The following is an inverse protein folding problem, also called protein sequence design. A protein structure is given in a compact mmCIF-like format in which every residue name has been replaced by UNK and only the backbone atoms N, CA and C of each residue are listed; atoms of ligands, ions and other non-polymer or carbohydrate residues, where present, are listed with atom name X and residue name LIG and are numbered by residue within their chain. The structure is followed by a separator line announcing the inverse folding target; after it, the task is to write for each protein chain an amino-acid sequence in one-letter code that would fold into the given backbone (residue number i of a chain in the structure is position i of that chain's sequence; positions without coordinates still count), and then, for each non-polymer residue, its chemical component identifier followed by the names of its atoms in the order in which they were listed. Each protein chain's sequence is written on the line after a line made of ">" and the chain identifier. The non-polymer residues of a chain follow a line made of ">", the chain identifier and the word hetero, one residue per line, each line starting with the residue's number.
data_IF_518709898532
#
_entry.id   IF_518709898532
#
_cell.length_a   1.000
_cell.length_b   1.000
_cell.length_c   1.000
_cell.angle_alpha   90.00
_cell.angle_beta   90.00
_cell.angle_gamma   90.00
#
_symmetry.space_group_name_H-M   'P 1'
#
loop_
_entity.id
_entity.type
_entity.pdbx_description
1 polymer ?
#
# COMPACT_ATOMS: atom_id res chain seq x y z
N UNK A 1 10.62 25.21 75.57
CA UNK A 1 11.19 25.76 76.17
C UNK A 1 12.52 26.90 75.36
N UNK A 2 11.66 27.84 75.73
CA UNK A 2 12.28 29.12 75.37
C UNK A 2 12.56 29.65 73.97
N UNK A 3 11.94 30.98 73.39
CA UNK A 3 12.13 32.14 73.46
C UNK A 3 13.44 33.35 72.78
N UNK A 4 13.44 33.99 71.87
CA UNK A 4 12.95 35.04 72.18
C UNK A 4 13.21 36.31 70.99
N UNK A 5 12.35 37.18 70.30
CA UNK A 5 12.68 38.74 70.59
C UNK A 5 13.83 39.04 69.39
N UNK A 6 13.24 39.79 68.90
CA UNK A 6 12.69 40.87 68.46
C UNK A 6 13.61 42.29 68.18
N UNK A 7 12.85 43.36 67.39
CA UNK A 7 13.03 44.85 66.60
C UNK A 7 14.03 44.53 65.52
N UNK A 8 13.55 45.46 64.79
CA UNK A 8 12.54 46.88 64.94
C UNK A 8 13.44 47.64 64.35
N UNK A 9 14.16 48.17 63.30
CA UNK A 9 13.44 50.06 63.35
C UNK A 9 13.63 50.38 62.16
N UNK A 10 12.46 51.62 61.76
CA UNK A 10 11.86 52.80 60.96
C UNK A 10 13.21 53.16 60.42
N UNK A 11 13.22 53.74 59.44
CA UNK A 11 13.19 55.34 59.03
C UNK A 11 13.15 55.34 57.88
N UNK A 12 12.18 56.00 56.43
CA UNK A 12 12.36 57.66 56.97
C UNK A 12 13.21 57.93 55.34
N UNK A 13 11.67 58.48 53.95
CA UNK A 13 11.65 59.21 53.09
C UNK A 13 12.70 59.40 52.56
N UNK A 14 12.45 59.60 51.22
CA UNK A 14 12.42 60.27 50.24
C UNK A 14 12.17 59.75 48.68
N UNK A 15 11.18 60.57 48.37
CA UNK A 15 10.26 60.73 47.04
C UNK A 15 10.95 61.58 46.01
N UNK A 16 11.39 60.42 44.88
CA UNK A 16 11.66 60.86 43.55
C UNK A 16 11.04 60.67 42.71
N UNK A 17 9.96 61.42 42.01
CA UNK A 17 9.07 61.54 40.76
C UNK A 17 10.26 60.96 40.07
N UNK A 18 10.34 59.97 38.85
CA UNK A 18 10.69 59.61 37.59
C UNK A 18 9.43 59.08 37.26
N UNK A 19 9.02 59.52 36.11
CA UNK A 19 8.26 59.35 34.87
C UNK A 19 9.14 58.30 34.24
N UNK A 20 8.24 57.18 34.20
CA UNK A 20 9.10 56.50 33.08
C UNK A 20 8.10 56.08 32.22
N UNK A 21 8.43 56.47 30.70
CA UNK A 21 7.33 56.53 29.76
C UNK A 21 7.14 54.88 29.56
N UNK A 22 6.27 54.06 29.37
CA UNK A 22 6.10 52.62 29.02
C UNK A 22 5.46 52.60 27.84
N UNK A 23 6.58 52.35 26.80
CA UNK A 23 6.43 51.94 25.21
C UNK A 23 6.22 50.75 25.57
N UNK A 24 4.89 50.29 25.36
CA UNK A 24 3.94 49.08 25.41
C UNK A 24 4.56 48.46 23.95
N UNK A 25 5.60 47.54 24.32
CA UNK A 25 5.51 47.06 22.60
C UNK A 25 4.48 45.59 22.65
N UNK A 26 3.37 45.92 21.79
CA UNK A 26 2.56 45.13 21.27
C UNK A 26 3.18 44.32 20.60
N UNK A 27 3.75 43.11 21.62
CA UNK A 27 3.88 41.84 20.61
C UNK A 27 2.58 41.03 19.94
N UNK A 28 3.02 41.48 18.23
CA UNK A 28 1.89 40.69 17.47
C UNK A 28 2.21 39.23 17.66
N UNK A 29 1.15 38.30 18.41
CA UNK A 29 1.35 36.98 18.47
C UNK A 29 0.88 36.65 17.19
N UNK A 30 1.64 36.17 16.06
CA UNK A 30 1.77 35.65 14.79
C UNK A 30 1.04 34.28 15.30
N UNK A 31 -0.50 33.86 15.37
CA UNK A 31 -0.88 32.59 15.38
C UNK A 31 0.12 31.68 13.79
N UNK A 32 0.45 30.63 14.17
CA UNK A 32 1.00 30.12 13.53
C UNK A 32 0.01 29.75 12.45
N UNK A 33 0.23 29.78 10.84
CA UNK A 33 -0.57 29.30 9.90
C UNK A 33 -1.44 28.23 10.07
N UNK A 34 -2.48 27.88 10.24
CA UNK A 34 -3.42 27.32 10.06
C UNK A 34 -3.12 26.67 8.80
N UNK A 35 -2.84 25.01 9.01
CA UNK A 35 -2.69 24.59 7.70
C UNK A 35 -3.68 24.65 7.08
N UNK A 36 -3.56 25.43 6.12
CA UNK A 36 -4.83 25.41 4.91
C UNK A 36 -5.07 23.72 4.84
N UNK A 37 -5.82 23.06 4.68
CA UNK A 37 -6.59 21.80 4.15
C UNK A 37 -7.08 22.16 2.74
N UNK A 38 -6.13 21.99 1.79
CA UNK A 38 -6.35 22.32 0.53
C UNK A 38 -7.83 21.30 0.18
N UNK A 39 -8.87 21.33 0.23
CA UNK A 39 -9.86 20.55 -0.01
C UNK A 39 -9.70 20.07 -1.27
N UNK A 40 -8.86 18.58 -0.76
CA UNK A 40 -8.86 17.50 -2.20
C UNK A 40 -10.93 17.44 -2.69
N UNK A 41 -10.69 18.01 -3.90
CA UNK A 41 -11.88 17.58 -4.67
C UNK A 41 -12.44 16.49 -4.36
N UNK A 42 -13.87 16.09 -4.67
CA UNK A 42 -14.43 14.81 -3.78
C UNK A 42 -13.82 13.91 -5.27
N UNK A 43 -13.32 12.61 -5.18
CA UNK A 43 -13.17 11.77 -6.39
C UNK A 43 -14.61 11.95 -7.09
N UNK A 44 -14.35 11.62 -8.94
CA UNK A 44 -14.93 12.07 -9.66
C UNK A 44 -15.64 9.99 -9.30
N UNK A 45 -16.89 10.33 -9.70
CA UNK A 45 -17.92 9.18 -10.16
C UNK A 45 -17.92 8.33 -10.82
N UNK A 46 -17.98 6.56 -10.47
CA UNK A 46 -17.90 6.22 -11.68
C UNK A 46 -18.34 6.23 -13.25
N UNK A 47 -19.88 6.83 -13.14
CA UNK A 47 -20.50 7.06 -13.88
C UNK A 47 -20.57 8.33 -14.44
N UNK A 48 -19.63 9.14 -13.75
CA UNK A 48 -19.19 10.47 -14.36
C UNK A 48 -17.66 10.25 -15.62
N UNK A 49 -16.96 8.73 -15.08
CA UNK A 49 -15.64 8.99 -16.22
C UNK A 49 -16.10 7.60 -16.80
N UNK A 50 -16.75 6.96 -16.89
CA UNK A 50 -16.66 5.56 -17.55
C UNK A 50 -18.14 6.15 -18.13
N UNK A 51 -18.11 5.70 -19.62
CA UNK A 51 -19.56 5.14 -20.13
C UNK A 51 -20.34 3.85 -19.83
N UNK A 52 -21.78 3.83 -19.28
CA UNK A 52 -22.39 2.39 -19.24
C UNK A 52 -22.00 1.82 -18.07
N UNK A 53 -21.95 2.46 -17.61
CA UNK A 53 -21.78 2.06 -15.58
C UNK A 53 -23.16 1.76 -15.64
N UNK A 54 -23.62 0.47 -14.63
CA UNK A 54 -24.87 0.45 -14.44
C UNK A 54 -24.67 -0.44 -13.18
N UNK A 55 -24.08 -1.55 -12.82
CA UNK A 55 -23.64 -2.02 -11.47
C UNK A 55 -22.51 -1.32 -10.31
N UNK A 56 -21.96 -0.90 -11.03
CA UNK A 56 -21.17 0.10 -9.91
C UNK A 56 -21.31 1.64 -9.93
N UNK A 57 -22.35 1.90 -10.13
CA UNK A 57 -22.90 3.64 -10.15
C UNK A 57 -22.60 3.87 -8.30
N UNK A 58 -22.14 5.02 -8.48
CA UNK A 58 -21.93 5.96 -6.80
C UNK A 58 -20.69 5.29 -6.55
N UNK A 59 -19.79 4.35 -7.11
CA UNK A 59 -18.02 3.93 -6.67
C UNK A 59 -17.40 5.15 -7.08
N UNK A 60 -16.58 5.49 -6.08
CA UNK A 60 -15.33 6.43 -7.11
C UNK A 60 -14.92 5.75 -8.53
N UNK A 61 -14.72 6.57 -9.46
CA UNK A 61 -14.10 6.25 -11.10
C UNK A 61 -12.66 5.46 -10.51
N UNK A 62 -11.94 5.84 -9.78
CA UNK A 62 -10.67 5.05 -9.41
C UNK A 62 -10.94 3.72 -9.07
N UNK A 63 -12.04 3.13 -8.56
CA UNK A 63 -12.17 1.83 -7.83
C UNK A 63 -12.63 0.95 -9.01
N UNK A 64 -12.97 1.83 -9.84
CA UNK A 64 -13.94 0.62 -11.21
C UNK A 64 -12.79 -0.33 -11.84
N UNK A 65 -11.35 -0.16 -11.85
CA UNK A 65 -10.69 -0.87 -13.02
C UNK A 65 -10.09 -1.84 -11.32
N UNK A 66 -9.82 -1.61 -10.71
CA UNK A 66 -9.68 -2.66 -9.37
C UNK A 66 -10.29 -3.67 -9.34
N UNK A 67 -11.66 -3.45 -9.10
CA UNK A 67 -13.25 -3.93 -9.55
C UNK A 67 -13.02 -4.94 -10.50
N UNK A 68 -12.75 -4.39 -11.80
CA UNK A 68 -12.56 -5.54 -12.75
C UNK A 68 -11.69 -6.33 -12.39
N UNK A 69 -10.43 -6.29 -12.46
CA UNK A 69 -9.25 -7.22 -12.14
C UNK A 69 -9.72 -7.72 -10.65
N UNK A 70 -10.29 -7.41 -9.66
CA UNK A 70 -10.78 -8.68 -8.90
C UNK A 70 -11.64 -9.84 -9.48
N UNK A 71 -12.60 -9.09 -10.13
CA UNK A 71 -13.73 -9.93 -11.20
C UNK A 71 -12.90 -10.76 -12.05
N UNK A 72 -12.13 -10.04 -12.77
CA UNK A 72 -10.75 -11.07 -13.59
C UNK A 72 -10.38 -12.69 -12.75
N UNK A 73 -9.71 -12.04 -12.11
CA UNK A 73 -9.24 -13.18 -10.83
C UNK A 73 -10.21 -13.81 -10.16
N UNK A 74 -11.16 -13.97 -9.76
CA UNK A 74 -12.39 -14.71 -9.58
C UNK A 74 -12.64 -15.40 -10.13
N UNK A 75 -12.35 -14.98 -11.52
CA UNK A 75 -13.22 -15.66 -12.38
C UNK A 75 -12.43 -16.64 -13.50
N UNK A 76 -11.01 -16.42 -13.05
CA UNK A 76 -10.01 -16.54 -14.05
C UNK A 76 -9.96 -17.17 -15.73
N UNK A 77 -10.06 -14.98 -15.84
CA UNK A 77 -10.54 -15.06 -17.39
C UNK A 77 -9.68 -13.67 -17.40
N UNK A 78 -8.98 -13.07 -18.88
CA UNK A 78 -9.11 -11.86 -19.25
C UNK A 78 -9.72 -10.95 -19.55
N UNK A 79 -9.61 -9.63 -19.44
CA UNK A 79 -11.00 -8.85 -20.08
C UNK A 79 -11.39 -9.17 -21.11
N UNK A 80 -10.90 -9.79 -22.22
CA UNK A 80 -11.93 -9.65 -23.48
C UNK A 80 -12.70 -11.06 -23.24
N UNK A 81 -12.73 -11.50 -21.87
CA UNK A 81 -13.57 -12.27 -22.00
C UNK A 81 -15.19 -11.83 -21.91
N UNK A 82 -15.19 -11.13 -21.09
CA UNK A 82 -16.43 -9.71 -20.84
C UNK A 82 -16.58 -8.53 -21.76
N UNK A 83 -15.49 -8.17 -22.35
CA UNK A 83 -15.12 -6.93 -22.99
C UNK A 83 -14.65 -7.13 -24.77
N UNK A 84 -15.48 -6.12 -25.45
CA UNK A 84 -14.69 -5.73 -26.76
C UNK A 84 -13.58 -4.99 -26.42
N UNK A 85 -13.09 -4.39 -27.55
CA UNK A 85 -12.10 -3.15 -27.72
C UNK A 85 -12.78 -1.71 -26.98
N UNK A 86 -14.12 -1.40 -27.23
CA UNK A 86 -14.73 -0.44 -26.74
C UNK A 86 -15.68 -0.73 -25.16
N UNK A 87 -15.09 -1.05 -24.34
CA UNK A 87 -15.40 -1.46 -23.14
C UNK A 87 -16.26 -0.94 -22.64
N UNK A 88 -17.14 0.08 -23.41
CA UNK A 88 -18.54 0.60 -22.81
C UNK A 88 -19.68 -0.46 -23.45
N UNK A 89 -19.18 -0.93 -24.86
CA UNK A 89 -20.07 -2.13 -25.44
C UNK A 89 -21.00 -3.01 -24.64
N UNK A 90 -21.89 -3.64 -24.93
CA UNK A 90 -22.55 -4.70 -24.46
C UNK A 90 -22.78 -5.76 -25.43
N UNK A 91 -21.56 -6.12 -26.31
CA UNK A 91 -22.03 -7.02 -27.29
C UNK A 91 -21.43 -8.32 -27.18
N UNK A 92 -20.97 -8.51 -25.48
CA UNK A 92 -21.00 -9.70 -25.19
C UNK A 92 -21.62 -10.11 -24.13
N UNK A 93 -22.74 -11.28 -24.24
CA UNK A 93 -23.27 -11.66 -23.02
C UNK A 93 -22.62 -12.10 -21.71
N UNK A 94 -21.51 -12.04 -21.50
CA UNK A 94 -20.85 -12.61 -20.49
C UNK A 94 -20.78 -10.77 -19.60
N UNK A 95 -20.12 -9.65 -20.19
CA UNK A 95 -20.57 -8.56 -19.74
C UNK A 95 -21.95 -8.60 -18.69
N UNK A 96 -23.31 -8.94 -19.66
CA UNK A 96 -24.50 -8.63 -19.03
C UNK A 96 -24.90 -9.78 -17.91
N UNK A 97 -24.47 -10.79 -18.10
CA UNK A 97 -24.34 -11.62 -17.02
C UNK A 97 -23.64 -11.28 -15.37
N UNK A 98 -22.49 -10.70 -16.15
CA UNK A 98 -21.44 -10.04 -14.65
C UNK A 98 -22.36 -9.21 -14.07
N UNK A 99 -23.17 -8.08 -14.94
CA UNK A 99 -23.26 -7.04 -13.77
C UNK A 99 -24.90 -7.54 -12.63
N UNK A 100 -25.39 -9.22 -13.47
CA UNK A 100 -26.47 -9.64 -12.73
C UNK A 100 -26.15 -10.03 -11.26
N UNK A 101 -24.40 -11.09 -12.01
CA UNK A 101 -24.03 -11.12 -10.81
C UNK A 101 -23.65 -10.54 -9.47
N UNK A 102 -23.47 -9.38 -9.94
CA UNK A 102 -22.56 -8.00 -9.34
C UNK A 102 -23.58 -7.83 -8.13
N UNK A 103 -24.84 -7.86 -8.72
CA UNK A 103 -26.25 -7.31 -7.89
C UNK A 103 -26.40 -8.12 -7.24
N UNK A 104 -26.47 -9.69 -7.48
CA UNK A 104 -27.19 -10.50 -6.56
C UNK A 104 -26.00 -10.92 -5.49
N UNK A 105 -24.93 -10.96 -5.68
CA UNK A 105 -23.57 -10.58 -4.19
C UNK A 105 -24.27 -9.26 -3.55
N UNK A 106 -24.56 -8.26 -4.51
CA UNK A 106 -24.12 -7.26 -3.33
C UNK A 106 -25.82 -7.04 -2.76
N UNK A 107 -27.03 -7.59 -2.93
CA UNK A 107 -27.85 -8.45 -2.42
C UNK A 107 -27.77 -9.33 -1.32
N UNK A 108 -27.29 -10.16 -1.58
CA UNK A 108 -26.68 -11.47 -0.92
C UNK A 108 -26.08 -10.80 0.59
N UNK A 109 -25.00 -9.85 0.48
CA UNK A 109 -24.17 -9.38 1.54
C UNK A 109 -25.15 -8.27 2.36
N UNK A 110 -26.26 -7.65 1.28
CA UNK A 110 -27.56 -6.23 2.18
C UNK A 110 -28.13 -6.91 3.20
N UNK A 111 -28.74 -8.07 2.87
CA UNK A 111 -29.87 -8.66 3.00
C UNK A 111 -29.68 -9.45 4.38
N UNK A 112 -28.39 -10.58 4.20
CA UNK A 112 -27.98 -11.00 4.81
C UNK A 112 -26.49 -11.27 5.86
N UNK A 113 -26.02 -10.03 5.62
CA UNK A 113 -25.34 -9.55 6.38
C UNK A 113 -24.60 -8.38 7.06
N UNK A 114 -25.83 -7.95 6.95
CA UNK A 114 -26.07 -6.42 7.53
C UNK A 114 -25.07 -5.35 6.42
N UNK A 115 -24.92 -5.89 5.15
CA UNK A 115 -24.39 -4.95 4.18
C UNK A 115 -22.53 -4.72 4.50
N UNK A 116 -22.01 -5.88 5.65
CA UNK A 116 -20.61 -6.37 5.18
C UNK A 116 -20.48 -7.65 3.85
N UNK A 117 -19.21 -7.21 3.83
CA UNK A 117 -18.74 -7.68 2.42
C UNK A 117 -18.09 -9.44 2.60
N UNK A 118 -19.13 -10.29 2.77
CA UNK A 118 -19.02 -11.65 3.29
C UNK A 118 -18.80 -12.78 1.63
N UNK A 119 -19.88 -12.56 1.10
CA UNK A 119 -19.59 -13.02 -0.10
C UNK A 119 -19.25 -12.00 -1.34
N UNK A 120 -18.06 -12.61 -1.59
CA UNK A 120 -17.60 -12.15 -2.69
C UNK A 120 -17.34 -12.95 -4.12
N UNK A 121 -17.52 -12.30 -5.67
CA UNK A 121 -17.37 -13.22 -6.76
C UNK A 121 -16.31 -14.31 -6.35
N UNK A 122 -15.25 -14.52 -6.02
CA UNK A 122 -14.30 -15.39 -5.27
C UNK A 122 -15.26 -16.66 -4.66
N UNK A 123 -15.75 -16.87 -3.82
CA UNK A 123 -16.58 -17.48 -3.00
C UNK A 123 -17.29 -18.27 -3.96
N UNK A 124 -17.84 -17.87 -4.57
CA UNK A 124 -18.22 -19.31 -5.78
C UNK A 124 -17.73 -19.75 -6.84
N UNK A 125 -16.81 -18.71 -7.83
CA UNK A 125 -16.53 -19.16 -8.41
C UNK A 125 -14.83 -19.72 -8.50
N UNK A 126 -14.32 -19.57 -7.25
CA UNK A 126 -12.56 -19.43 -7.11
C UNK A 126 -11.71 -20.17 -8.19
N UNK A 127 -11.81 -18.99 -9.21
CA UNK A 127 -10.75 -18.65 -10.32
C UNK A 127 -11.67 -19.73 -11.88
N UNK A 128 -12.81 -19.79 -11.80
CA UNK A 128 -13.58 -20.62 -12.92
C UNK A 128 -14.62 -19.68 -13.50
N UNK A 129 -14.63 -19.61 -14.93
CA UNK A 129 -16.44 -18.62 -15.15
C UNK A 129 -17.65 -19.21 -14.48
N UNK A 130 -17.27 -20.72 -14.07
CA UNK A 130 -18.34 -21.47 -13.79
C UNK A 130 -18.04 -21.66 -12.39
N UNK A 131 -19.52 -21.79 -11.44
CA UNK A 131 -19.23 -21.64 -10.07
C UNK A 131 -19.06 -22.88 -9.78
N UNK A 132 -18.04 -22.79 -8.76
CA UNK A 132 -17.45 -24.61 -7.97
C UNK A 132 -18.86 -25.00 -7.08
N UNK A 133 -20.02 -25.58 -7.56
CA UNK A 133 -20.88 -26.45 -7.54
C UNK A 133 -20.53 -27.77 -6.19
N UNK A 134 -19.63 -28.40 -6.65
CA UNK A 134 -19.49 -29.55 -6.06
C UNK A 134 -18.39 -29.84 -4.98
N UNK A 135 -18.19 -30.40 -4.09
CA UNK A 135 -17.22 -30.65 -3.63
C UNK A 135 -15.87 -31.21 -4.20
N UNK A 136 -14.93 -30.69 -3.70
CA UNK A 136 -13.71 -31.73 -4.96
C UNK A 136 -12.92 -32.64 -3.99
N UNK A 137 -12.64 -33.36 -4.11
CA UNK A 137 -11.75 -34.32 -2.96
C UNK A 137 -10.54 -34.52 -3.64
N UNK A 138 -9.69 -34.04 -2.60
CA UNK A 138 -8.84 -34.07 -2.91
C UNK A 138 -7.78 -35.70 -2.33
N UNK A 139 -6.68 -36.07 -2.93
CA UNK A 139 -6.00 -36.88 -2.59
C UNK A 139 -5.15 -37.02 -1.23
N UNK A 140 -5.32 -35.57 -0.70
CA UNK A 140 -4.63 -35.69 0.55
C UNK A 140 -5.89 -35.17 1.26
N UNK A 141 -6.20 -36.08 2.08
CA UNK A 141 -7.45 -35.95 3.56
C UNK A 141 -7.46 -34.20 4.07
N UNK A 142 -8.26 -33.80 4.12
CA UNK A 142 -8.39 -32.27 4.48
C UNK A 142 -8.39 -32.57 6.34
N UNK A 143 -7.44 -31.86 6.86
CA UNK A 143 -7.54 -31.77 8.42
C UNK A 143 -8.89 -30.45 8.48
N UNK A 144 -10.45 -31.89 8.60
CA UNK A 144 -10.93 -30.79 9.55
C UNK A 144 -11.14 -30.69 10.59
N UNK A 145 -11.47 -29.50 10.61
CA UNK A 145 -11.48 -28.22 11.88
C UNK A 145 -12.63 -28.54 12.28
N UNK A 146 -12.45 -29.33 13.69
CA UNK A 146 -13.62 -29.04 14.93
C UNK A 146 -14.02 -27.80 15.14
N UNK A 147 -15.02 -27.88 15.37
CA UNK A 147 -15.13 -26.20 15.84
C UNK A 147 -14.41 -26.07 17.64
N UNK A 148 -14.44 -27.18 18.45
CA UNK A 148 -13.71 -27.01 19.32
C UNK A 148 -12.26 -27.27 19.66
N UNK A 149 -11.54 -27.55 18.53
CA UNK A 149 -10.17 -27.79 18.58
C UNK A 149 -9.95 -29.34 19.03
N UNK A 150 -9.01 -30.14 18.74
CA UNK A 150 -8.80 -31.48 19.39
C UNK A 150 -8.43 -31.17 20.86
N UNK A 151 -9.23 -31.64 21.61
CA UNK A 151 -9.22 -31.47 23.27
C UNK A 151 -7.31 -32.69 23.48
N UNK A 152 -6.73 -31.84 23.67
CA UNK A 152 -5.27 -32.57 24.23
C UNK A 152 -4.39 -31.52 22.99
N UNK A 153 -4.33 -31.41 21.93
CA UNK A 153 -3.11 -30.57 21.24
C UNK A 153 -2.83 -29.31 21.83
N UNK A 154 -1.82 -29.05 22.67
CA UNK A 154 -1.13 -27.69 23.07
C UNK A 154 -1.23 -26.63 21.91
N UNK A 155 -1.80 -25.23 21.91
CA UNK A 155 -2.33 -24.60 20.90
C UNK A 155 -0.14 -24.36 20.74
N UNK A 156 0.31 -24.18 19.57
CA UNK A 156 1.53 -23.54 19.09
C UNK A 156 1.65 -22.52 19.40
N UNK A 157 2.84 -22.27 20.34
CA UNK A 157 3.26 -21.00 21.35
C UNK A 157 4.03 -20.58 20.30
N UNK A 158 4.13 -19.08 19.80
CA UNK A 158 4.56 -18.36 18.55
C UNK A 158 5.26 -17.18 19.36
N UNK A 159 6.54 -16.95 19.27
CA UNK A 159 7.17 -15.48 19.50
C UNK A 159 6.40 -14.08 19.03
N UNK A 160 6.11 -13.60 20.16
CA UNK A 160 5.75 -11.81 19.93
C UNK A 160 6.00 -11.67 18.73
N UNK A 161 5.27 -10.61 18.13
CA UNK A 161 5.41 -9.96 16.77
C UNK A 161 6.21 -8.98 16.99
N UNK A 162 6.67 -8.04 17.99
CA UNK A 162 8.03 -7.27 17.95
C UNK A 162 9.09 -7.80 18.11
N UNK A 163 9.20 -9.62 19.10
CA UNK A 163 10.44 -9.63 18.46
C UNK A 163 10.92 -10.60 17.20
N UNK A 164 9.77 -11.03 16.28
CA UNK A 164 10.18 -11.00 15.23
C UNK A 164 10.35 -9.95 14.03
N UNK A 165 9.71 -8.69 14.60
CA UNK A 165 9.74 -7.47 13.70
C UNK A 165 11.16 -7.05 14.21
N UNK A 166 11.97 -7.02 15.13
CA UNK A 166 13.16 -6.66 16.04
C UNK A 166 14.09 -7.65 15.38
N UNK A 167 13.65 -9.26 15.29
CA UNK A 167 14.84 -10.11 14.77
C UNK A 167 14.94 -9.32 13.12
N UNK A 168 14.27 -9.46 12.09
CA UNK A 168 13.97 -8.90 11.03
C UNK A 168 14.96 -7.19 11.10
N UNK A 169 14.79 -6.07 11.36
CA UNK A 169 15.39 -5.40 11.67
C UNK A 169 16.91 -5.26 11.35
N UNK A 170 17.16 -6.29 12.35
CA UNK A 170 18.61 -6.86 13.28
C UNK A 170 19.16 -7.69 12.12
N UNK A 171 18.01 -8.22 11.16
CA UNK A 171 18.85 -9.54 10.16
C UNK A 171 19.18 -8.80 8.71
N UNK A 172 18.60 -7.17 9.10
CA UNK A 172 19.02 -6.27 7.78
C UNK A 172 19.73 -5.40 8.15
N UNK A 173 20.78 -5.29 9.08
CA UNK A 173 21.65 -4.11 9.24
C UNK A 173 21.51 -3.61 10.63
N UNK A 174 19.97 -3.10 11.15
CA UNK A 174 20.20 -2.58 12.02
C UNK A 174 19.59 -1.12 11.90
N UNK A 175 18.58 -0.66 13.25
CA UNK A 175 18.08 0.51 12.89
C UNK A 175 19.37 1.90 12.30
N UNK A 176 20.37 2.14 12.80
CA UNK A 176 21.17 3.05 12.89
C UNK A 176 22.35 2.92 11.43
N UNK A 177 22.15 1.33 10.83
CA UNK A 177 22.82 1.31 9.19
C UNK A 177 21.47 1.89 8.23
N UNK A 178 20.06 1.47 8.61
CA UNK A 178 19.00 2.08 8.13
C UNK A 178 18.94 3.47 7.96
N UNK A 179 19.38 3.90 8.90
CA UNK A 179 18.68 5.43 9.10
C UNK A 179 19.67 6.05 8.35
N UNK A 180 20.83 6.07 8.26
CA UNK A 180 21.47 6.30 7.55
C UNK A 180 21.74 6.31 5.75
N UNK A 181 21.04 5.68 5.22
CA UNK A 181 20.30 5.31 3.72
C UNK A 181 19.35 6.83 3.28
N UNK A 182 20.04 7.75 2.99
CA UNK A 182 19.24 8.76 2.35
C UNK A 182 18.87 8.87 1.16
N UNK A 183 19.73 7.76 0.40
CA UNK A 183 18.91 7.62 -1.39
C UNK A 183 19.36 6.12 -1.65
N UNK A 184 18.29 5.52 -2.63
CA UNK A 184 19.11 4.20 -3.09
C UNK A 184 18.79 4.42 -4.74
N UNK A 185 19.38 4.24 -5.59
CA UNK A 185 19.44 3.63 -7.10
C UNK A 185 19.65 2.41 -7.27
N UNK A 186 18.55 1.59 -7.85
CA UNK A 186 18.58 0.01 -8.57
C UNK A 186 18.80 0.40 -9.77
N UNK A 187 19.34 -0.37 -10.85
CA UNK A 187 19.51 -0.88 -11.89
C UNK A 187 18.92 -2.53 -12.14
N UNK A 188 18.49 -2.34 -13.45
CA UNK A 188 18.16 -4.37 -13.48
C UNK A 188 17.17 -4.45 -14.40
N UNK A 189 16.44 -5.63 -14.80
CA UNK A 189 16.03 -6.27 -15.48
C UNK A 189 14.12 -6.45 -14.91
N UNK A 190 13.58 -6.03 -15.74
CA UNK A 190 11.62 -6.62 -15.14
C UNK A 190 11.90 -7.45 -16.09
N UNK A 191 11.47 -8.81 -15.90
CA UNK A 191 10.70 -9.72 -16.05
C UNK A 191 9.12 -9.63 -16.17
N UNK A 192 8.50 -9.66 -17.39
CA UNK A 192 6.69 -9.45 -16.87
C UNK A 192 6.08 -10.84 -17.43
N UNK A 193 4.96 -10.72 -17.40
CA UNK A 193 4.37 -12.90 -17.20
C UNK A 193 4.41 -12.42 -18.82
N UNK A 194 4.61 -13.39 -19.31
CA UNK A 194 5.42 -14.05 -20.59
C UNK A 194 6.67 -14.18 -21.31
N UNK A 195 7.38 -13.91 -20.14
CA UNK A 195 8.78 -14.32 -20.26
C UNK A 195 9.35 -12.86 -21.27
N UNK A 196 8.29 -11.67 -21.36
CA UNK A 196 9.70 -10.78 -21.78
C UNK A 196 10.31 -9.85 -20.75
N UNK A 197 11.74 -9.03 -21.52
CA UNK A 197 12.22 -8.64 -20.41
C UNK A 197 12.38 -6.98 -21.21
N UNK A 198 12.43 -6.24 -19.99
CA UNK A 198 12.69 -4.63 -19.87
C UNK A 198 13.66 -4.02 -19.06
N UNK A 199 14.74 -2.90 -19.05
CA UNK A 199 15.41 -2.31 -18.75
C UNK A 199 14.43 -1.74 -17.60
N UNK A 200 14.92 -1.40 -15.96
CA UNK A 200 14.25 -0.61 -15.62
C UNK A 200 15.38 -0.05 -14.16
N UNK A 201 15.04 1.15 -14.32
CA UNK A 201 15.43 1.91 -13.28
C UNK A 201 14.68 2.31 -11.91
N UNK A 202 15.08 2.14 -10.53
CA UNK A 202 14.34 2.18 -9.38
C UNK A 202 15.21 3.09 -8.66
N UNK A 203 15.01 5.17 -8.28
CA UNK A 203 14.98 5.66 -7.53
C UNK A 203 14.31 5.65 -6.14
N UNK A 204 14.53 5.62 -4.94
CA UNK A 204 13.89 5.96 -4.03
C UNK A 204 14.92 7.18 -3.19
N UNK A 205 14.26 8.09 -2.55
CA UNK A 205 14.83 8.96 -1.37
C UNK A 205 14.19 8.83 -0.52
N UNK A 206 14.97 9.03 0.95
CA UNK A 206 14.40 9.75 2.20
C UNK A 206 13.45 10.13 2.38
N UNK A 207 12.77 10.55 3.08
CA UNK A 207 11.72 9.63 4.17
C UNK A 207 10.72 8.34 2.77
N UNK A 208 10.40 8.79 2.18
CA UNK A 208 8.93 8.32 0.81
C UNK A 208 8.61 8.66 -0.25
N UNK A 209 9.96 8.93 -0.93
CA UNK A 209 10.17 9.25 -2.28
C UNK A 209 10.85 8.15 -3.04
N UNK A 210 9.95 7.67 -4.01
CA UNK A 210 9.93 6.73 -5.17
C UNK A 210 9.65 6.36 -6.14
N UNK A 211 10.54 6.64 -7.23
CA UNK A 211 10.69 6.31 -8.57
C UNK A 211 10.50 4.87 -9.79
N UNK A 212 10.22 4.46 -10.22
CA UNK A 212 10.49 3.40 -10.74
C UNK A 212 10.25 3.36 -12.91
N UNK A 213 11.10 3.58 -13.69
CA UNK A 213 11.05 3.74 -14.83
C UNK A 213 11.30 1.85 -15.53
N UNK A 214 10.22 1.84 -16.30
CA UNK A 214 10.31 0.51 -17.30
C UNK A 214 10.36 1.33 -18.79
N UNK A 215 11.52 0.98 -19.36
CA UNK A 215 12.39 1.46 -20.22
C UNK A 215 11.37 0.41 -21.49
N UNK A 216 10.26 0.90 -22.75
CA UNK A 216 10.15 0.47 -23.53
C UNK A 216 10.36 0.77 -24.41
N UNK A 217 9.84 -0.07 -25.90
CA UNK A 217 10.56 0.58 -27.04
C UNK A 217 9.81 2.13 -27.83
N UNK A 218 8.80 2.08 -27.19
CA UNK A 218 8.20 3.17 -27.48
C UNK A 218 8.22 4.39 -26.56
N UNK A 219 9.01 4.70 -25.53
CA UNK A 219 8.58 5.46 -24.50
C UNK A 219 8.75 4.92 -23.09
N UNK A 220 9.35 5.46 -21.83
CA UNK A 220 9.44 5.11 -20.60
C UNK A 220 7.98 4.74 -20.28
N UNK A 221 7.35 3.45 -19.39
CA UNK A 221 6.37 3.41 -18.39
C UNK A 221 7.11 3.69 -16.86
N UNK A 222 6.33 4.91 -16.25
CA UNK A 222 6.74 5.53 -15.02
C UNK A 222 5.33 5.12 -13.88
N UNK A 223 6.04 4.68 -12.64
CA UNK A 223 5.45 4.72 -11.56
C UNK A 223 6.09 5.57 -10.61
N UNK A 224 5.67 7.01 -10.27
CA UNK A 224 6.39 7.39 -8.61
C UNK A 224 5.47 8.09 -7.61
N UNK A 225 6.04 8.33 -6.86
CA UNK A 225 5.15 8.81 -5.53
C UNK A 225 6.16 10.28 -5.08
N UNK A 226 6.29 11.32 -4.80
CA UNK A 226 6.91 11.93 -4.47
C UNK A 226 6.94 12.95 -2.93
N UNK A 227 6.27 11.73 -2.04
CA UNK A 227 6.20 12.07 -0.61
C UNK A 227 4.78 12.25 -0.55
N UNK A 228 4.26 12.40 -0.89
CA UNK A 228 2.47 13.38 -0.78
C UNK A 228 1.40 12.52 -1.80
N UNK A 229 1.91 12.67 -3.30
CA UNK A 229 1.10 12.01 -4.51
C UNK A 229 2.07 11.42 -5.21
N UNK A 230 0.86 10.40 -6.04
CA UNK A 230 1.80 9.56 -6.93
C UNK A 230 1.15 9.38 -7.98
N UNK A 231 2.38 9.20 -9.20
CA UNK A 231 1.24 9.35 -10.48
C UNK A 231 2.40 8.22 -11.47
N UNK A 232 1.45 8.15 -12.57
CA UNK A 232 1.82 6.88 -12.96
C UNK A 232 1.89 7.37 -14.90
N UNK A 233 2.86 6.88 -15.40
CA UNK A 233 3.17 7.58 -16.82
C UNK A 233 2.86 6.50 -17.46
N UNK A 234 2.52 6.02 -18.92
CA UNK A 234 2.71 5.26 -20.03
C UNK A 234 2.89 6.41 -21.49
N UNK A 235 3.54 5.45 -22.25
CA UNK A 235 3.67 6.90 -23.47
C UNK A 235 2.51 7.31 -23.84
N UNK A 236 2.01 8.77 -24.35
CA UNK A 236 0.81 9.50 -24.42
C UNK A 236 0.12 9.52 -23.11
N UNK A 237 0.02 8.91 -21.65
CA UNK A 237 -0.73 9.09 -20.76
C UNK A 237 -0.02 9.39 -19.41
N UNK A 238 -0.80 10.20 -18.60
CA UNK A 238 -0.54 10.56 -17.43
C UNK A 238 -1.56 10.36 -16.50
N UNK A 239 -1.38 10.01 -15.34
CA UNK A 239 -2.31 9.17 -14.37
C UNK A 239 -2.18 9.78 -13.21
N UNK A 240 -3.21 10.41 -12.35
CA UNK A 240 -3.20 10.71 -11.07
C UNK A 240 -3.35 9.50 -10.18
N UNK A 241 -2.49 9.05 -9.40
CA UNK A 241 -3.17 8.16 -8.23
C UNK A 241 -4.12 8.48 -7.21
N UNK A 242 -5.51 7.65 -7.25
CA UNK A 242 -6.25 7.94 -6.32
C UNK A 242 -5.94 7.72 -5.03
N UNK A 243 -6.75 8.20 -4.10
CA UNK A 243 -6.38 7.79 -2.44
C UNK A 243 -5.67 6.73 -2.38
N UNK A 244 -6.32 5.62 -2.82
CA UNK A 244 -6.26 4.01 -2.26
C UNK A 244 -4.97 3.50 -3.05
N UNK A 245 -4.76 3.92 -4.56
CA UNK A 245 -2.93 4.07 -5.21
C UNK A 245 -2.27 4.50 -4.00
N UNK A 246 -2.40 5.93 -3.73
CA UNK A 246 -1.11 6.75 -2.77
C UNK A 246 -1.13 5.83 -1.68
N UNK A 247 -2.04 5.45 -1.25
CA UNK A 247 -1.72 4.31 0.36
C UNK A 247 -0.66 3.39 -0.03
N UNK A 248 -1.11 2.70 -1.35
CA UNK A 248 0.29 1.84 -1.79
C UNK A 248 1.17 2.32 -2.10
N UNK A 249 1.22 3.68 -2.65
CA UNK A 249 2.45 4.25 -3.25
C UNK A 249 3.22 4.50 -2.30
N UNK A 250 3.03 5.15 -0.80
CA UNK A 250 3.37 5.24 0.52
C UNK A 250 4.41 4.36 0.59
N UNK A 251 3.29 3.59 0.76
CA UNK A 251 4.27 2.06 1.52
C UNK A 251 5.44 1.64 0.65
N UNK A 252 5.23 1.31 -0.60
CA UNK A 252 6.30 1.08 -1.62
C UNK A 252 7.00 1.97 -1.20
N UNK A 253 7.34 3.15 -0.99
CA UNK A 253 7.96 4.67 -0.97
C UNK A 253 8.73 4.44 -0.04
N UNK A 254 8.70 3.90 1.53
CA UNK A 254 8.56 4.16 2.55
C UNK A 254 10.37 3.21 2.78
N UNK A 255 11.69 3.64 2.62
CA UNK A 255 12.84 3.98 3.11
C UNK A 255 12.91 3.05 3.98
N UNK A 256 12.29 3.60 5.13
CA UNK A 256 12.10 2.85 6.56
C UNK A 256 11.43 2.10 6.76
N UNK A 257 10.39 1.29 5.85
CA UNK A 257 9.64 0.42 6.44
C UNK A 257 9.94 -0.35 7.83
N UNK A 258 10.93 -1.01 7.95
CA UNK A 258 11.60 -2.19 8.96
C UNK A 258 11.63 -1.35 10.04
N UNK A 259 11.45 0.25 10.31
CA UNK A 259 11.52 0.94 11.28
C UNK A 259 9.98 1.13 11.43
N UNK A 260 9.59 1.38 10.84
CA UNK A 260 7.96 2.36 10.80
C UNK A 260 7.03 0.85 10.99
N UNK A 261 6.92 -0.50 10.56
CA UNK A 261 5.77 -1.38 10.50
C UNK A 261 5.45 -1.81 12.24
N UNK A 262 5.93 -0.73 13.18
CA UNK A 262 5.79 -1.61 14.40
C UNK A 262 4.14 -0.57 14.90
N UNK A 263 4.78 0.38 14.20
CA UNK A 263 4.42 1.72 14.68
C UNK A 263 2.77 2.19 13.42
N UNK A 264 2.94 1.50 12.42
CA UNK A 264 2.13 1.58 11.48
C UNK A 264 0.60 0.92 11.75
N UNK A 265 0.70 -0.44 12.34
CA UNK A 265 -0.61 -1.49 13.14
C UNK A 265 -0.66 -1.09 14.51
N UNK A 266 -1.59 -1.23 14.83
CA UNK A 266 -1.93 -1.38 15.96
C UNK A 266 -2.04 -2.32 16.86
N UNK A 267 -2.57 -3.78 15.98
CA UNK A 267 -2.57 -5.10 16.63
C UNK A 267 -1.89 -5.90 15.89
N UNK A 268 -1.00 -7.09 16.04
CA UNK A 268 -0.38 -7.98 15.82
C UNK A 268 -1.02 -9.32 15.38
N UNK A 269 -0.84 -10.27 15.21
CA UNK A 269 -1.25 -11.57 15.14
C UNK A 269 -0.27 -12.10 14.69
N UNK A 270 0.08 -13.68 15.34
CA UNK A 270 1.31 -14.48 14.79
C UNK A 270 1.22 -15.93 14.70
N UNK A 271 1.13 -16.49 13.42
CA UNK A 271 0.89 -17.69 13.57
C UNK A 271 1.65 -18.87 12.41
N UNK A 272 1.90 -20.19 12.01
CA UNK A 272 2.71 -20.29 11.42
C UNK A 272 2.33 -19.99 9.87
N UNK A 273 3.94 -19.41 9.03
CA UNK A 273 3.20 -19.29 7.91
C UNK A 273 3.93 -20.44 7.17
N UNK A 274 3.17 -19.86 5.70
CA UNK A 274 3.52 -21.12 4.41
C UNK A 274 5.05 -21.03 4.01
N UNK A 275 5.57 -22.47 3.67
CA UNK A 275 6.46 -22.35 3.15
C UNK A 275 6.89 -21.77 2.07
N UNK A 276 8.25 -20.84 1.65
CA UNK A 276 8.54 -20.00 1.01
C UNK A 276 9.71 -20.08 0.12
N UNK A 277 10.05 -20.76 -1.02
CA UNK A 277 11.15 -21.14 -1.89
C UNK A 277 11.49 -22.42 -0.89
N UNK A 278 10.73 -23.10 0.10
CA UNK A 278 11.60 -24.42 0.31
C UNK A 278 11.69 -24.02 1.83
N UNK A 279 11.38 -22.11 2.19
CA UNK A 279 11.83 -22.14 3.51
C UNK A 279 10.65 -21.79 4.95
N UNK A 280 10.73 -22.01 5.97
CA UNK A 280 10.10 -22.02 6.99
C UNK A 280 9.46 -21.35 7.10
N UNK A 281 8.35 -20.32 7.21
CA UNK A 281 8.22 -19.29 7.87
C UNK A 281 7.22 -18.44 9.23
N UNK A 282 8.06 -17.54 9.44
CA UNK A 282 6.64 -17.07 11.07
C UNK A 282 6.14 -15.94 9.73
N UNK A 283 4.32 -16.47 10.12
CA UNK A 283 3.18 -15.47 9.50
C UNK A 283 2.65 -14.40 10.60
N UNK A 284 3.00 -13.28 9.95
CA UNK A 284 2.40 -11.45 10.63
C UNK A 284 1.74 -11.13 10.27
N UNK A 285 0.45 -11.01 10.76
CA UNK A 285 -0.72 -9.86 10.07
C UNK A 285 -0.46 -8.75 11.58
N UNK A 286 -0.44 -7.50 10.50
CA UNK A 286 -0.57 -6.17 11.40
C UNK A 286 -2.22 -5.73 10.78
N UNK A 287 -3.04 -5.19 11.93
CA UNK A 287 -4.01 -4.90 11.73
C UNK A 287 -4.46 -3.47 11.82
N UNK A 288 -4.87 -2.13 11.36
CA UNK A 288 -5.91 -1.44 12.23
C UNK A 288 -7.62 -1.34 11.68
N UNK A 289 -7.87 -0.45 12.81
CA UNK A 289 -9.62 -0.99 12.73
C UNK A 289 -9.83 0.29 11.21
N UNK A 290 -10.98 -0.58 10.58
CA UNK A 290 -11.26 0.03 9.28
C UNK A 290 -10.17 0.08 8.03
N UNK A 291 -9.04 -0.55 8.00
CA UNK A 291 -8.06 -0.73 7.26
C UNK A 291 -7.85 -1.71 6.84
N UNK A 292 -7.52 -1.90 5.72
CA UNK A 292 -7.22 -3.72 5.26
C UNK A 292 -5.93 -3.77 6.16
N UNK A 293 -5.55 -5.57 6.34
CA UNK A 293 -4.71 -6.17 7.17
C UNK A 293 -3.09 -5.70 5.72
N UNK A 294 -2.12 -6.07 7.02
CA UNK A 294 -0.99 -6.39 5.90
C UNK A 294 -0.72 -7.80 6.77
N UNK A 295 0.05 -8.54 5.92
CA UNK A 295 0.11 -9.92 5.97
C UNK A 295 1.80 -9.92 5.43
N UNK A 296 3.06 -10.30 6.75
CA UNK A 296 4.32 -10.46 6.39
C UNK A 296 4.71 -11.68 6.80
N UNK A 297 5.77 -12.56 6.32
CA UNK A 297 6.29 -13.43 6.17
C UNK A 297 7.64 -13.48 6.49
N UNK A 298 8.16 -13.78 7.82
CA UNK A 298 9.80 -14.12 8.28
C UNK A 298 10.12 -14.98 8.05
N UNK A 299 11.38 -15.47 7.79
CA UNK A 299 12.18 -16.67 7.49
C UNK A 299 12.68 -16.75 8.93
N UNK A 300 12.23 -18.02 8.89
CA UNK A 300 12.74 -19.00 10.37
C UNK A 300 13.99 -18.70 11.24
N UNK A 301 14.72 -18.75 10.09
CA UNK A 301 16.14 -19.05 10.47
C UNK A 301 16.89 -17.25 10.21
N UNK A 302 16.72 -17.07 9.18
CA UNK A 302 17.53 -15.58 8.79
C UNK A 302 16.91 -14.54 9.92
N UNK A 303 14.94 -14.86 9.70
CA UNK A 303 14.60 -13.45 10.63
C UNK A 303 14.01 -12.43 9.36
N UNK A 304 14.39 -12.50 7.65
CA UNK A 304 14.58 -11.66 6.85
C UNK A 304 12.87 -12.10 6.50
N UNK A 305 12.82 -11.15 5.50
CA UNK A 305 11.41 -10.60 4.93
C UNK A 305 11.18 -11.47 3.84
N UNK A 306 10.38 -12.80 3.70
CA UNK A 306 10.68 -13.35 2.55
C UNK A 306 9.36 -12.97 1.58
N UNK A 307 7.97 -12.79 2.28
CA UNK A 307 7.07 -12.43 1.46
C UNK A 307 5.84 -11.45 2.36
N UNK A 308 5.52 -10.01 1.35
CA UNK A 308 4.67 -9.32 2.26
C UNK A 308 3.30 -9.37 1.36
N UNK A 309 1.76 -9.25 1.72
CA UNK A 309 0.96 -9.53 1.05
C UNK A 309 0.06 -7.84 1.47
N UNK A 310 -0.30 -7.04 0.38
CA UNK A 310 -1.25 -6.11 1.22
C UNK A 310 -2.28 -6.18 0.24
N UNK A 311 -3.10 -5.17 0.87
CA UNK A 311 -4.86 -5.33 0.15
C UNK A 311 -5.24 -3.74 -0.67
N UNK A 312 -5.64 -4.15 -1.43
CA UNK A 312 -6.41 -2.66 -1.98
C UNK A 312 -7.92 -3.09 -2.10
N UNK A 313 -8.84 -1.98 -1.47
CA UNK A 313 -10.20 -2.45 -1.22
C UNK A 313 -10.66 -1.80 -2.04
N UNK A 314 -11.93 -2.99 -2.67
CA UNK A 314 -12.71 -2.26 -3.59
C UNK A 314 -14.29 -2.44 -3.04
N UNK A 315 -15.39 -2.38 -4.04
CA UNK A 315 -16.73 -2.63 -3.62
C UNK A 315 -17.13 -4.12 -3.18
N UNK A 316 -16.42 -4.40 -4.53
CA UNK A 316 -16.66 -6.48 -5.11
C UNK A 316 -15.49 -7.28 -3.67
N UNK A 317 -14.71 -6.55 -3.14
CA UNK A 317 -13.54 -7.18 -2.62
C UNK A 317 -11.99 -7.23 -2.37
N UNK A 318 -11.43 -8.08 -2.22
CA UNK A 318 -9.98 -7.17 -1.37
C UNK A 318 -8.86 -7.54 -2.62
N UNK A 319 -8.08 -6.82 -3.36
CA UNK A 319 -7.19 -7.07 -4.54
C UNK A 319 -5.80 -7.18 -3.67
N UNK A 320 -5.22 -8.31 -3.49
CA UNK A 320 -4.12 -8.95 -3.09
C UNK A 320 -2.89 -8.09 -3.68
N UNK A 321 -1.96 -7.30 -3.61
CA UNK A 321 -0.68 -7.45 -4.18
C UNK A 321 0.32 -7.75 -3.08
N UNK A 322 0.92 -9.23 -3.79
CA UNK A 322 2.16 -10.15 -3.20
C UNK A 322 3.03 -9.49 -3.50
N UNK A 323 4.45 -9.19 -2.58
CA UNK A 323 4.97 -8.40 -2.91
C UNK A 323 6.49 -10.29 -2.46
N UNK A 324 7.11 -10.76 -3.39
CA UNK A 324 8.52 -11.86 -2.84
C UNK A 324 9.14 -11.46 -2.82
N UNK A 325 10.45 -11.51 -1.75
CA UNK A 325 11.87 -11.05 -2.06
C UNK A 325 12.96 -12.14 -2.15
N UNK A 326 13.79 -11.76 -2.60
CA UNK A 326 14.86 -12.97 -2.79
C UNK A 326 16.15 -12.67 -2.72
N UNK A 327 17.35 -13.01 -2.66
CA UNK A 327 18.40 -13.15 -3.21
C UNK A 327 19.19 -11.66 -2.40
N UNK A 328 19.30 -11.92 -1.23
CA UNK A 328 19.31 -10.73 -0.28
C UNK A 328 20.96 -10.64 0.10
N UNK A 329 21.22 -9.37 -0.69
CA UNK A 329 22.98 -9.30 -0.80
C UNK A 329 23.81 -7.86 0.36
N UNK A 330 24.57 -8.18 0.68
CA UNK A 330 24.91 -6.96 1.28
C UNK A 330 25.43 -5.60 0.64
N UNK A 331 24.86 -4.14 1.16
CA UNK A 331 25.34 -3.34 0.32
C UNK A 331 25.38 -2.32 1.38
N UNK A 332 26.44 -2.35 1.79
CA UNK A 332 26.78 -0.97 2.42
C UNK A 332 27.04 -1.61 4.21
N UNK A 333 26.74 -2.67 4.76
CA UNK A 333 26.39 -2.84 5.83
C UNK A 333 24.75 -3.04 6.17
N UNK A 334 23.85 -2.77 4.72
CA UNK A 334 22.84 -3.77 5.20
C UNK A 334 22.58 -4.76 4.07
N UNK A 335 21.69 -5.24 4.28
CA UNK A 335 21.26 -6.52 3.53
C UNK A 335 19.90 -6.21 2.67
N UNK A 336 20.00 -6.10 1.78
CA UNK A 336 18.91 -5.52 0.32
C UNK A 336 18.42 -6.63 -0.52
N UNK A 337 17.32 -7.12 -1.00
CA UNK A 337 16.42 -8.01 -1.55
C UNK A 337 17.42 -7.37 -2.78
N UNK A 338 17.66 -8.40 -3.87
CA UNK A 338 18.65 -7.58 -5.58
C UNK A 338 16.78 -8.86 -6.10
N UNK A 339 16.62 -9.62 -5.84
CA UNK A 339 14.84 -9.50 -6.76
C UNK A 339 13.80 -9.81 -5.68
N UNK A 340 13.02 -9.41 -6.17
CA UNK A 340 11.16 -9.12 -6.08
C UNK A 340 10.61 -9.46 -6.77
N UNK A 341 9.65 -9.99 -6.92
CA UNK A 341 8.49 -10.99 -7.56
C UNK A 341 6.94 -9.86 -7.07
N UNK A 342 6.31 -9.01 -8.18
CA UNK A 342 5.19 -8.48 -7.33
C UNK A 342 4.28 -9.14 -8.31
N UNK A 343 2.92 -10.16 -7.37
CA UNK A 343 1.99 -10.31 -8.33
C UNK A 343 0.74 -9.74 -7.81
N UNK A 344 -0.11 -9.74 -8.74
CA UNK A 344 -1.68 -9.29 -8.66
C UNK A 344 -2.60 -9.69 -9.25
N UNK A 345 -3.83 -9.83 -8.80
CA UNK A 345 -4.88 -10.46 -10.06
C UNK A 345 -4.52 -10.52 -11.35
N UNK A 346 -4.16 -11.21 -12.02
CA UNK A 346 -4.00 -10.92 -13.65
C UNK A 346 -2.41 -10.49 -14.33
N UNK A 347 -1.71 -10.37 -13.26
CA UNK A 347 -0.76 -9.76 -13.87
C UNK A 347 0.85 -10.19 -12.97
N UNK A 348 1.68 -10.89 -12.96
CA UNK A 348 3.36 -10.63 -12.79
C UNK A 348 4.14 -10.51 -13.03
N UNK A 349 5.54 -9.60 -12.50
CA UNK A 349 6.42 -9.47 -12.87
C UNK A 349 7.42 -9.55 -12.09
N UNK A 350 8.84 -9.85 -12.16
CA UNK A 350 9.84 -9.92 -11.58
C UNK A 350 10.96 -9.29 -12.11
N UNK A 351 11.44 -8.63 -10.73
CA UNK A 351 13.00 -7.42 -10.94
C UNK A 351 13.91 -8.15 -10.78
N UNK A 352 15.51 -8.40 -11.23
CA UNK A 352 16.60 -8.60 -10.72
C UNK A 352 17.19 -7.63 -11.00
N UNK A 353 17.90 -7.22 -9.68
CA UNK A 353 18.72 -6.11 -9.47
C UNK A 353 20.22 -6.64 -9.86
N UNK A 354 20.98 -5.66 -11.00
CA UNK A 354 22.16 -5.78 -11.42
C UNK A 354 22.82 -5.01 -10.48
N UNK A 355 22.52 -3.94 -10.24
CA UNK A 355 23.53 -2.90 -9.89
C UNK A 355 22.39 -2.12 -8.79
N UNK A 356 23.41 -1.85 -7.42
CA UNK A 356 22.75 -0.42 -6.35
C UNK A 356 24.14 -0.31 -6.14
N UNK A 357 23.31 1.57 -6.25
CA UNK A 357 24.09 2.38 -5.34
C UNK A 357 23.06 3.26 -4.23
N UNK A 358 23.85 3.59 -3.18
CA UNK A 358 23.24 3.90 -1.75
C UNK A 358 24.11 5.82 -1.42
N UNK A 359 23.38 5.96 -0.91
CA UNK A 359 23.49 7.72 -0.72
C UNK A 359 23.94 8.50 -1.83
N UNK A 360 24.03 8.03 -3.33
CA UNK A 360 24.19 9.02 -4.33
C UNK A 360 23.28 10.26 -4.10
N UNK A 361 23.27 11.36 -5.07
CA UNK A 361 22.72 12.26 -5.35
C UNK A 361 21.46 12.38 -6.08
N UNK A 362 20.45 12.48 -5.89
CA UNK A 362 18.71 12.02 -6.54
C UNK A 362 18.05 13.26 -6.52
N UNK A 363 17.86 14.03 -7.22
CA UNK A 363 17.49 15.21 -7.92
C UNK A 363 15.64 15.19 -7.54
N UNK A 364 14.75 15.69 -6.61
CA UNK A 364 13.47 15.94 -5.90
C UNK A 364 12.61 15.98 -7.13
N UNK A 365 13.30 16.85 -8.70
CA UNK A 365 12.66 16.89 -9.27
C UNK A 365 12.29 15.18 -10.17
N UNK A 366 13.11 14.60 -10.21
CA UNK A 366 12.79 13.22 -11.05
C UNK A 366 11.29 12.47 -10.47
N UNK A 367 10.62 13.06 -8.77
CA UNK A 367 10.07 12.35 -8.21
C UNK A 367 8.43 13.07 -8.95
N UNK A 368 8.68 14.47 -9.36
CA UNK A 368 7.52 15.26 -9.40
C UNK A 368 6.47 14.47 -10.79
N UNK A 369 5.04 15.06 -10.57
CA UNK A 369 4.67 14.77 -12.05
C UNK A 369 4.88 15.39 -13.19
N UNK A 370 4.60 14.83 -14.34
CA UNK A 370 4.87 16.23 -15.64
C UNK A 370 3.54 16.30 -15.77
N UNK A 371 4.19 17.28 -16.44
CA UNK A 371 2.26 18.03 -16.52
C UNK A 371 1.52 17.57 -17.61
N UNK A 372 0.77 17.62 -17.65
CA UNK A 372 -0.77 17.36 -18.36
C UNK A 372 -0.19 17.19 -19.76
N UNK A 373 -0.30 16.17 -20.49
CA UNK A 373 0.05 16.30 -22.40
C UNK A 373 -1.13 17.52 -22.33
N UNK A 374 -0.72 18.48 -23.68
CA UNK A 374 -1.50 18.83 -24.20
C UNK A 374 -2.81 18.56 -24.67
N UNK A 375 -4.28 19.27 -24.29
CA UNK A 375 -5.47 18.91 -24.26
C UNK A 375 -5.03 18.75 -26.01
N UNK A 376 -5.53 17.41 -26.56
CA UNK A 376 -5.61 17.84 -28.27
C UNK A 376 -7.36 18.53 -28.19
N UNK A 377 -7.07 19.34 -28.90
CA UNK A 377 -7.97 19.97 -29.38
C UNK A 377 -9.00 19.06 -30.07
N UNK A 378 -10.25 18.48 -29.22
CA UNK A 378 -11.20 17.96 -30.50
C UNK A 378 -11.48 18.25 -31.44
N UNK A 379 -11.61 18.05 -32.59
CA UNK A 379 -11.72 18.06 -33.92
C UNK A 379 -13.32 19.10 -33.68
N UNK A 380 -13.46 19.89 -33.92
CA UNK A 380 -15.15 20.90 -34.20
C UNK A 380 -15.84 19.66 -35.02
N UNK A 381 -16.67 18.64 -34.04
CA UNK A 381 -17.52 18.32 -35.00
C UNK A 381 -18.19 18.88 -36.44
N UNK A 382 -18.57 18.64 -37.50
CA UNK A 382 -19.15 18.91 -38.39
C UNK A 382 -20.54 18.98 -38.51
#
# INVERSE_FOLDING_TARGET
>A
MNLFRSRGWLCVCGTLLLTVLSIALARAQSSPPKPESGAVAPPKLAEEEFKNIQALKGIPAGQVIPSMQFIAASLGVECEYCHVKERDKDDKKQKVTARKMINMMMAINKENFEGHREVTCYSCHRGSPDPVATPIISADEPKRETAEGNPGEAKPVFPPADQLLDKYLSAIGGAEALQKVTSRVQKGTLTAFGGQHFSVDVYSKAPDKRLSVMHLANGDSVTAFDGKQGWLSVPGSVHMMSPVENAAASMDADLYFPLHVKTLYKAFRVDAGEKIDGRETYFVMGRNPGQPPINLYFDKESGLLLRLIRYAETPLGRNPTQIDFADYRDASGLKVPFRWTIARPGNQFTIQVEQLQQNVPVDDAKFAAPPPPPETSKPAAP
#
